data_IF_039684084234
#
_entry.id   IF_039684084234
#
_cell.length_a   1.000
_cell.length_b   1.000
_cell.length_c   1.000
_cell.angle_alpha   90.00
_cell.angle_beta   90.00
_cell.angle_gamma   90.00
#
_symmetry.space_group_name_H-M   'P 1'
#
loop_
_entity.id
_entity.type
_entity.pdbx_description
1 polymer ?
#
# COMPACT_ATOMS: atom_id res chain seq x y z
N UNK A 1 2.73 3.59 13.78
CA UNK A 1 1.84 2.55 12.36
C UNK A 1 2.36 1.07 13.19
N UNK A 2 1.43 0.30 12.96
CA UNK A 2 2.42 -1.26 12.87
C UNK A 2 2.21 -1.62 11.76
N UNK A 3 3.33 -2.09 11.27
CA UNK A 3 3.81 -2.47 9.35
C UNK A 3 2.62 -3.21 8.51
N UNK A 4 2.11 -4.46 9.53
CA UNK A 4 0.76 -5.31 9.21
C UNK A 4 -0.09 -4.75 8.83
N UNK A 5 -0.76 -3.58 10.12
CA UNK A 5 -1.94 -3.11 10.01
C UNK A 5 -1.81 -2.09 8.60
N UNK A 6 -0.71 -1.72 8.17
CA UNK A 6 -0.39 -0.42 6.93
C UNK A 6 -0.84 -1.31 5.65
N UNK A 7 -0.41 -2.76 5.34
CA UNK A 7 -0.84 -3.42 4.68
C UNK A 7 -2.07 -4.02 4.15
N UNK A 8 -2.84 -4.41 5.54
CA UNK A 8 -3.80 -5.03 5.45
C UNK A 8 -4.44 -3.87 5.21
N UNK A 9 -4.60 -2.87 5.70
CA UNK A 9 -5.31 -1.45 5.15
C UNK A 9 -5.07 -1.23 3.39
N UNK A 10 -4.00 -1.35 3.01
CA UNK A 10 -3.61 -1.10 1.90
C UNK A 10 -4.24 -2.14 0.50
N UNK A 11 -4.66 -3.44 1.33
CA UNK A 11 -4.75 -4.71 0.71
C UNK A 11 -6.45 -4.16 0.81
N UNK A 12 -7.03 -4.03 1.79
CA UNK A 12 -8.64 -3.88 2.03
C UNK A 12 -9.03 -2.42 0.70
N UNK A 13 -8.13 -0.94 1.11
CA UNK A 13 -8.58 -0.20 0.02
C UNK A 13 -7.91 -0.60 -1.41
N UNK A 14 -7.24 -1.54 -1.84
CA UNK A 14 -6.87 -1.94 -3.11
C UNK A 14 -8.20 -2.47 -3.72
N UNK A 15 -8.30 -3.60 -2.64
CA UNK A 15 -9.72 -4.09 -3.30
C UNK A 15 -11.18 -3.40 -3.51
N UNK A 16 -11.08 -2.08 -2.61
CA UNK A 16 -12.41 -1.64 -2.72
C UNK A 16 -12.41 -1.11 -4.30
N UNK A 17 -11.56 -0.22 -4.47
CA UNK A 17 -11.01 0.11 -5.71
C UNK A 17 -12.80 0.95 -6.47
N UNK A 18 -12.35 2.36 -5.57
CA UNK A 18 -13.51 3.19 -5.02
C UNK A 18 -13.30 4.14 -6.64
N UNK A 19 -12.80 4.43 -7.37
CA UNK A 19 -12.46 5.56 -8.27
C UNK A 19 -12.66 4.77 -9.50
N UNK A 20 -13.51 5.79 -10.67
CA UNK A 20 -13.18 5.22 -11.77
C UNK A 20 -11.87 4.56 -12.64
N UNK A 21 -11.05 5.87 -11.78
CA UNK A 21 -9.24 5.83 -12.65
C UNK A 21 -8.90 6.73 -11.81
N UNK A 22 -7.47 6.03 -11.06
CA UNK A 22 -6.75 6.87 -10.33
C UNK A 22 -6.19 6.29 -8.88
N UNK A 23 -6.92 4.96 -8.38
CA UNK A 23 -6.98 4.10 -7.42
C UNK A 23 -6.00 4.11 -7.09
N UNK A 24 -4.24 3.53 -7.43
CA UNK A 24 -2.86 3.61 -7.00
C UNK A 24 -2.63 5.06 -6.64
N UNK A 25 -2.67 6.14 -7.36
CA UNK A 25 -2.40 7.50 -7.07
C UNK A 25 -3.08 7.92 -5.91
N UNK A 26 -3.62 7.81 -5.80
CA UNK A 26 -5.08 8.33 -4.36
C UNK A 26 -4.41 7.67 -3.43
N UNK A 27 -4.40 5.98 -3.39
CA UNK A 27 -4.27 5.02 -2.12
C UNK A 27 -2.73 5.12 -1.94
N UNK A 28 -1.99 5.58 -2.64
CA UNK A 28 -0.06 5.71 -1.81
C UNK A 28 -0.14 7.01 -1.23
N UNK A 29 -0.89 8.45 -1.52
CA UNK A 29 -1.01 9.59 -1.19
C UNK A 29 -1.70 9.68 0.05
N UNK A 30 -2.56 8.70 0.33
CA UNK A 30 -3.42 8.31 1.15
C UNK A 30 -2.84 7.94 2.77
N UNK A 31 -1.62 6.59 2.27
CA UNK A 31 -0.96 5.99 3.09
C UNK A 31 0.27 7.01 3.43
N UNK A 32 0.64 7.51 2.16
CA UNK A 32 1.95 8.48 2.84
C UNK A 32 1.22 9.47 3.77
N UNK A 33 0.13 10.05 3.62
CA UNK A 33 -0.44 11.11 4.54
C UNK A 33 -0.62 10.22 6.40
N UNK A 34 -1.26 9.37 5.87
CA UNK A 34 -1.31 8.49 7.35
C UNK A 34 0.03 8.16 7.99
N UNK A 35 0.86 7.57 7.27
CA UNK A 35 2.07 7.34 7.90
C UNK A 35 2.68 8.79 8.51
N UNK A 36 2.56 9.81 7.85
CA UNK A 36 3.07 11.33 8.31
C UNK A 36 2.44 11.90 8.99
N UNK A 37 1.15 11.70 9.33
CA UNK A 37 0.23 11.80 10.65
C UNK A 37 0.38 11.19 11.82
N UNK A 38 0.92 9.68 11.38
CA UNK A 38 1.37 8.74 12.79
C UNK A 38 2.96 8.54 13.22
N UNK A 39 3.64 9.75 12.22
CA UNK A 39 5.15 10.32 12.39
C UNK A 39 6.25 9.24 12.20
N UNK A 40 5.77 8.77 10.95
CA UNK A 40 6.86 7.78 10.18
C UNK A 40 6.68 8.61 8.71
N UNK A 41 7.89 8.10 7.70
CA UNK A 41 8.40 8.63 6.55
C UNK A 41 7.82 7.32 5.79
N UNK A 42 7.22 7.46 4.38
CA UNK A 42 6.59 6.45 4.10
C UNK A 42 7.17 6.88 2.23
N UNK A 43 8.21 6.58 1.48
CA UNK A 43 7.99 6.92 0.67
C UNK A 43 8.20 5.77 -1.21
N UNK A 44 7.03 5.62 -1.25
CA UNK A 44 6.63 4.82 -2.39
C UNK A 44 6.97 5.00 -3.48
N UNK A 45 7.91 5.88 -3.95
CA UNK A 45 8.03 6.08 -5.48
C UNK A 45 8.84 5.46 -6.09
N UNK A 46 9.90 4.65 -5.16
CA UNK A 46 10.86 3.49 -5.55
C UNK A 46 10.64 2.00 -5.60
N UNK A 47 8.93 1.90 -5.59
CA UNK A 47 8.09 0.92 -5.37
C UNK A 47 7.52 0.69 -7.29
N UNK A 48 8.23 -0.21 -7.48
CA UNK A 48 7.93 -0.48 -9.12
C UNK A 48 6.81 -0.87 -9.53
N UNK A 49 6.22 -0.75 -10.55
CA UNK A 49 4.82 -0.78 -11.15
C UNK A 49 4.33 -2.18 -11.14
N UNK A 50 5.96 -2.93 -11.31
CA UNK A 50 5.23 -4.89 -11.27
C UNK A 50 5.55 -5.25 -9.28
N UNK A 51 5.88 -4.77 -8.87
CA UNK A 51 5.95 -5.17 -7.37
C UNK A 51 4.77 -4.71 -6.61
N UNK A 52 4.08 -3.48 -7.15
CA UNK A 52 3.17 -2.89 -6.97
C UNK A 52 2.11 -3.53 -7.73
N UNK A 53 1.94 -4.28 -8.71
CA UNK A 53 1.25 -5.09 -9.69
C UNK A 53 0.87 -6.82 -8.62
N UNK A 54 1.77 -7.21 -8.25
CA UNK A 54 2.68 -8.46 -8.15
C UNK A 54 1.63 -8.52 -6.67
N UNK A 55 2.23 -7.67 -5.63
CA UNK A 55 1.33 -7.37 -4.31
C UNK A 55 0.17 -7.19 -4.43
N UNK A 56 -0.82 -6.50 -5.45
CA UNK A 56 -1.93 -6.11 -5.64
C UNK A 56 -2.71 -7.52 -5.76
N UNK A 57 -2.26 -8.41 -6.80
CA UNK A 57 -2.89 -10.02 -6.80
C UNK A 57 -2.51 -10.61 -6.00
N UNK A 58 -1.32 -10.66 -5.06
CA UNK A 58 -1.56 -11.55 -4.01
C UNK A 58 -2.42 -11.11 -3.12
N UNK A 59 -2.85 -9.94 -2.39
CA UNK A 59 -3.38 -9.36 -1.29
C UNK A 59 -4.82 -9.19 -1.66
N UNK A 60 -5.33 -9.83 -3.06
CA UNK A 60 -6.85 -9.91 -3.61
C UNK A 60 -6.92 -11.23 -3.30
N UNK A 61 -6.00 -12.88 -3.16
CA UNK A 61 -6.20 -13.78 -2.98
C UNK A 61 -5.80 -13.85 -0.57
N UNK A 62 -6.24 -12.48 -0.31
CA UNK A 62 -5.55 -12.57 1.26
C UNK A 62 -4.25 -12.71 1.44
N UNK A 63 -3.03 -12.61 0.00
CA UNK A 63 -1.84 -12.90 1.22
C UNK A 63 -1.11 -11.55 1.06
N UNK A 64 -0.89 -10.71 2.20
CA UNK A 64 -1.04 -9.40 2.13
C UNK A 64 0.63 -8.95 2.63
N UNK A 65 1.60 -10.58 2.15
CA UNK A 65 2.86 -10.54 2.59
C UNK A 65 3.77 -9.66 1.63
N UNK A 66 3.19 -9.38 0.40
CA UNK A 66 3.82 -8.66 -0.97
C UNK A 66 3.48 -6.98 -0.25
N UNK A 67 2.32 -6.77 0.23
CA UNK A 67 2.54 -5.47 0.86
C UNK A 67 2.97 -5.27 2.15
N UNK A 68 3.31 -5.73 2.68
CA UNK A 68 3.93 -5.83 4.13
C UNK A 68 5.48 -5.64 3.52
N UNK A 69 6.03 -6.16 2.74
CA UNK A 69 7.47 -6.35 2.37
C UNK A 69 7.63 -4.94 1.83
N UNK A 70 6.58 -4.49 0.88
CA UNK A 70 6.71 -2.94 -0.10
C UNK A 70 6.97 -2.05 1.25
N UNK A 71 5.67 -1.99 1.89
CA UNK A 71 5.70 -0.87 3.31
C UNK A 71 7.10 -1.10 4.43
N UNK A 72 7.54 -2.25 4.11
CA UNK A 72 8.85 -1.97 5.16
C UNK A 72 10.30 -1.78 4.44
N UNK A 73 10.16 -1.74 3.85
CA UNK A 73 11.46 -1.12 2.38
C UNK A 73 11.37 0.09 2.34
N UNK A 74 10.01 0.57 2.05
CA UNK A 74 9.51 2.00 1.89
C UNK A 74 9.74 3.00 3.19
N UNK A 75 9.99 2.48 3.79
CA UNK A 75 9.73 2.79 5.97
C UNK A 75 10.93 2.85 6.58
#
# INVERSE_FOLDING_TARGET
MEKSQAANLLADINELHPFREGNGRTQREFLRELALNAGYTLDLSMVSRKEMLDASIQGHYGLNSGFAYMIKCAS
#
